data_IF_688597159125
#
_entry.id   IF_688597159125
#
_cell.length_a   1.000
_cell.length_b   1.000
_cell.length_c   1.000
_cell.angle_alpha   90.00
_cell.angle_beta   90.00
_cell.angle_gamma   90.00
#
_symmetry.space_group_name_H-M   'P 1'
#
loop_
_entity.id
_entity.type
_entity.pdbx_description
1 polymer ?
#
# COMPACT_ATOMS: atom_id res chain seq x y z
N UNK A 1 9.97 -4.47 12.76
CA UNK A 1 8.69 -4.84 13.04
C UNK A 1 8.54 -5.32 11.64
N UNK A 2 8.45 -6.94 11.99
CA UNK A 2 8.30 -8.02 11.14
C UNK A 2 6.69 -8.26 11.06
N UNK A 3 6.08 -7.97 9.41
CA UNK A 3 5.09 -8.56 8.78
C UNK A 3 4.20 -9.18 9.41
N UNK A 4 5.09 -10.48 10.63
CA UNK A 4 4.26 -11.45 11.08
C UNK A 4 3.37 -10.99 12.22
N UNK A 5 3.78 -10.04 12.89
CA UNK A 5 3.45 -9.46 14.36
C UNK A 5 2.27 -8.73 13.91
N UNK A 6 1.66 -8.57 12.99
CA UNK A 6 0.42 -7.52 13.36
C UNK A 6 -1.25 -8.84 12.52
N UNK A 7 -0.91 -10.11 12.82
CA UNK A 7 -1.54 -11.21 12.03
C UNK A 7 -2.26 -11.17 13.57
N UNK A 8 -3.45 -11.20 14.10
CA UNK A 8 -4.21 -11.03 15.13
C UNK A 8 -3.74 -12.52 15.59
N UNK A 9 -3.64 -12.76 16.85
CA UNK A 9 -3.56 -14.27 17.34
C UNK A 9 -5.29 -15.21 17.25
N UNK A 10 -6.01 -14.56 16.36
CA UNK A 10 -7.23 -14.94 16.22
C UNK A 10 -7.39 -16.08 15.29
N UNK A 11 -6.23 -15.75 14.07
CA UNK A 11 -5.91 -16.10 13.20
C UNK A 11 -5.10 -17.82 13.91
N UNK A 12 -4.47 -17.96 15.03
CA UNK A 12 -3.69 -18.79 15.22
C UNK A 12 -4.14 -20.15 16.04
N UNK A 13 -5.79 -19.55 16.29
CA UNK A 13 -6.45 -20.87 17.75
C UNK A 13 -7.56 -21.11 16.81
N UNK A 14 -7.97 -21.50 15.29
CA UNK A 14 -8.62 -22.92 15.16
C UNK A 14 -8.02 -23.55 14.58
N UNK A 15 -7.71 -24.77 14.83
CA UNK A 15 -7.77 -25.93 14.57
C UNK A 15 -7.06 -26.52 12.97
N UNK A 16 -6.83 -25.46 11.92
CA UNK A 16 -6.69 -25.44 10.57
C UNK A 16 -5.33 -24.41 10.10
N UNK A 17 -4.55 -24.90 11.35
CA UNK A 17 -2.85 -24.18 10.96
C UNK A 17 -1.78 -24.79 10.07
N UNK A 18 -2.33 -26.02 9.60
CA UNK A 18 -1.63 -26.99 9.08
C UNK A 18 -1.50 -26.86 6.93
N UNK A 19 -2.96 -25.76 7.01
CA UNK A 19 -2.51 -25.29 5.72
C UNK A 19 -3.96 -24.23 5.29
N UNK A 20 -3.59 -23.00 5.68
CA UNK A 20 -4.71 -22.37 5.47
C UNK A 20 -4.30 -21.88 4.13
N UNK A 21 -5.72 -21.91 3.37
CA UNK A 21 -5.70 -21.17 2.21
C UNK A 21 -5.64 -20.49 1.74
N UNK A 22 -4.61 -20.29 0.75
CA UNK A 22 -4.13 -18.59 0.49
C UNK A 22 -4.94 -17.64 0.25
N UNK A 23 -6.34 -18.01 -0.10
CA UNK A 23 -7.02 -16.57 -0.78
C UNK A 23 -7.85 -16.54 0.80
N UNK A 24 -7.88 -17.08 1.94
CA UNK A 24 -8.35 -17.11 2.99
C UNK A 24 -7.14 -15.98 3.78
N UNK A 25 -6.03 -15.80 3.77
CA UNK A 25 -5.56 -15.16 4.07
C UNK A 25 -5.04 -13.93 3.08
N UNK A 26 -5.46 -13.88 2.34
CA UNK A 26 -5.45 -12.26 1.52
C UNK A 26 -6.40 -11.61 1.79
N UNK A 27 -7.58 -12.42 1.89
CA UNK A 27 -9.44 -12.02 2.44
C UNK A 27 -8.85 -10.93 3.74
N UNK A 28 -8.53 -12.00 4.98
CA UNK A 28 -8.51 -11.44 6.16
C UNK A 28 -6.96 -9.91 6.35
N UNK A 29 -6.18 -10.61 5.97
CA UNK A 29 -5.01 -9.14 5.10
C UNK A 29 -5.41 -8.33 5.00
N UNK A 30 -6.46 -8.16 3.56
CA UNK A 30 -7.21 -7.32 3.20
C UNK A 30 -8.00 -6.71 4.01
N UNK A 31 -9.42 -7.21 4.70
CA UNK A 31 -10.19 -6.86 5.83
C UNK A 31 -9.76 -5.95 6.67
N UNK A 32 -8.36 -6.37 7.10
CA UNK A 32 -7.49 -5.64 8.45
C UNK A 32 -7.01 -4.57 7.89
N UNK A 33 -6.36 -4.29 6.48
CA UNK A 33 -5.51 -3.43 5.65
C UNK A 33 -6.57 -2.56 5.38
N UNK A 34 -7.83 -2.86 5.33
CA UNK A 34 -9.15 -1.75 5.00
C UNK A 34 -9.87 -1.17 6.26
N UNK A 35 -10.04 -2.04 7.53
CA UNK A 35 -10.46 -1.34 9.25
C UNK A 35 -9.04 -0.62 9.27
N UNK A 36 -8.22 -0.72 8.91
CA UNK A 36 -6.99 0.07 9.67
C UNK A 36 -6.79 0.93 8.86
N UNK A 37 -7.03 1.32 7.67
CA UNK A 37 -6.78 2.39 6.34
C UNK A 37 -7.36 3.46 7.05
N UNK A 38 -6.30 4.71 7.35
CA UNK A 38 -6.77 6.16 7.61
C UNK A 38 -7.62 6.27 6.89
N UNK A 39 -8.47 7.20 7.34
CA UNK A 39 -10.17 7.70 6.88
C UNK A 39 -9.45 8.93 6.18
N UNK A 40 -8.92 9.69 6.30
CA UNK A 40 -7.93 10.82 6.24
C UNK A 40 -6.77 10.76 5.61
N UNK A 41 -6.35 9.38 4.26
CA UNK A 41 -5.44 9.68 3.61
C UNK A 41 -5.41 10.71 2.39
N UNK A 42 -5.91 11.98 2.92
CA UNK A 42 -6.34 13.00 1.60
C UNK A 42 -5.48 13.87 1.16
N UNK A 43 -4.19 13.70 2.36
CA UNK A 43 -2.86 13.70 1.72
C UNK A 43 -1.18 13.09 1.89
N UNK A 44 -1.36 12.30 1.13
CA UNK A 44 0.24 11.96 1.37
C UNK A 44 1.56 13.21 1.18
N UNK A 45 1.95 13.62 2.98
CA UNK A 45 2.80 14.47 3.23
C UNK A 45 4.36 13.88 3.08
N UNK A 46 4.50 13.48 2.06
CA UNK A 46 5.46 13.29 1.40
C UNK A 46 6.16 13.90 0.52
N UNK A 47 7.93 14.09 0.55
CA UNK A 47 8.32 14.60 -0.54
C UNK A 47 8.95 13.57 -1.27
N UNK A 48 8.89 13.79 -2.40
CA UNK A 48 9.39 12.70 -3.71
C UNK A 48 10.94 13.27 -3.80
N UNK A 49 11.23 11.98 -3.56
CA UNK A 49 13.34 12.19 -4.03
C UNK A 49 13.27 11.71 -5.33
N UNK A 50 13.58 12.39 -6.46
CA UNK A 50 13.66 12.57 -7.50
C UNK A 50 14.79 12.08 -7.98
N UNK A 51 15.79 11.94 -7.07
CA UNK A 51 17.35 11.01 -7.13
C UNK A 51 17.23 9.45 -7.25
N UNK A 52 16.60 9.03 -6.55
CA UNK A 52 15.76 7.67 -6.59
C UNK A 52 15.43 6.74 -8.30
N UNK A 53 15.17 8.10 -8.83
CA UNK A 53 14.14 7.67 -10.20
C UNK A 53 14.58 7.58 -11.13
N UNK A 54 14.17 6.39 -12.40
CA UNK A 54 15.07 6.27 -13.55
C UNK A 54 15.04 7.61 -14.42
N UNK A 55 16.13 8.13 -14.65
CA UNK A 55 16.04 9.67 -15.30
C UNK A 55 15.15 9.43 -16.22
N UNK A 56 14.15 10.68 -16.90
CA UNK A 56 13.12 10.54 -17.46
C UNK A 56 11.66 10.16 -17.30
N UNK A 57 11.83 9.32 -15.78
CA UNK A 57 10.23 8.85 -15.40
C UNK A 57 9.58 9.61 -14.59
N UNK A 58 10.14 10.48 -14.09
CA UNK A 58 9.21 11.47 -13.35
C UNK A 58 9.40 12.29 -14.21
N UNK A 59 7.84 13.09 -14.99
CA UNK A 59 7.45 14.30 -15.73
C UNK A 59 7.48 15.24 -14.96
N UNK A 60 6.45 15.71 -13.98
CA UNK A 60 5.73 16.53 -13.29
C UNK A 60 4.94 16.34 -11.75
N UNK A 61 4.47 17.43 -11.04
CA UNK A 61 3.94 17.56 -10.29
C UNK A 61 2.56 18.51 -10.52
N UNK A 62 1.20 17.90 -10.45
CA UNK A 62 0.00 18.93 -10.63
C UNK A 62 -0.81 18.65 -9.36
N UNK A 63 -1.41 19.66 -8.95
CA UNK A 63 -1.92 20.11 -7.73
C UNK A 63 -3.67 20.49 -8.22
N UNK A 64 -4.68 19.51 -7.70
CA UNK A 64 -5.79 19.74 -8.57
C UNK A 64 -6.80 19.84 -7.46
N UNK A 65 -7.41 21.34 -7.25
CA UNK A 65 -7.80 21.04 -5.62
C UNK A 65 -7.34 20.78 -4.53
N UNK A 66 -7.75 19.88 -3.36
CA UNK A 66 -6.33 19.73 -2.21
C UNK A 66 -5.90 18.39 -2.71
N UNK A 67 -5.77 18.03 -4.11
CA UNK A 67 -5.15 16.95 -4.35
C UNK A 67 -4.04 17.02 -5.02
N UNK A 68 -3.00 16.16 -4.74
CA UNK A 68 -0.91 16.23 -5.21
C UNK A 68 -1.37 14.94 -6.24
N UNK A 69 -1.01 15.25 -7.58
CA UNK A 69 -1.07 14.45 -8.57
C UNK A 69 0.74 14.53 -9.30
N UNK A 70 1.66 13.09 -9.31
CA UNK A 70 2.26 13.04 -9.75
C UNK A 70 1.90 12.19 -11.46
N UNK A 71 3.24 12.88 -12.35
CA UNK A 71 3.10 12.51 -13.64
C UNK A 71 4.36 11.42 -13.76
N UNK A 72 3.89 10.38 -13.78
CA UNK A 72 4.94 9.67 -14.69
C UNK A 72 5.03 9.11 -16.21
N UNK A 73 5.87 8.70 -16.46
CA UNK A 73 6.08 8.65 -17.99
C UNK A 73 7.55 7.61 -19.07
N UNK A 74 7.44 7.27 -19.51
CA UNK A 74 8.69 6.72 -20.47
C UNK A 74 8.56 7.15 -21.60
N UNK A 75 8.99 7.73 -22.56
CA UNK A 75 8.89 7.91 -24.32
C UNK A 75 8.77 6.74 -25.31
N UNK A 76 8.80 5.60 -24.62
CA UNK A 76 8.37 4.22 -25.45
C UNK A 76 6.69 4.40 -25.53
N UNK A 77 6.16 4.68 -27.11
CA UNK A 77 4.91 4.47 -27.51
C UNK A 77 4.87 3.09 -28.20
#
# INVERSE_FOLDING_TARGET
>A
MKIVDAIPNRVVNSTDVENPRPDYIARVVNRIREKTRPKDLRGMQFELKTDNLPEGLYRKEVKVGDRRHLIFGTDEN
#
